data_IF_180056649548
#
_entry.id   IF_180056649548
#
_cell.length_a   1.000
_cell.length_b   1.000
_cell.length_c   1.000
_cell.angle_alpha   90.00
_cell.angle_beta   90.00
_cell.angle_gamma   90.00
#
_symmetry.space_group_name_H-M   'P 1'
#
loop_
_entity.id
_entity.type
_entity.pdbx_description
1 polymer ?
#
# COMPACT_ATOMS: atom_id res chain seq x y z
N UNK A 1 21.95 -6.93 -46.15
CA UNK A 1 22.11 -6.54 -44.74
C UNK A 1 23.91 -6.66 -44.10
N UNK A 2 24.79 -5.56 -43.84
CA UNK A 2 25.68 -6.15 -43.15
C UNK A 2 26.16 -6.08 -41.75
N UNK A 3 27.23 -6.84 -41.66
CA UNK A 3 27.20 -7.14 -39.97
C UNK A 3 27.33 -6.36 -39.15
N UNK A 4 27.42 -4.92 -39.24
CA UNK A 4 27.26 -3.96 -38.72
C UNK A 4 25.90 -3.17 -38.20
N UNK A 5 24.97 -3.20 -39.46
CA UNK A 5 23.09 -3.16 -38.94
C UNK A 5 22.86 -4.53 -38.31
N UNK A 6 23.49 -5.35 -38.19
CA UNK A 6 22.65 -6.53 -37.13
C UNK A 6 23.25 -6.14 -35.89
N UNK A 7 24.15 -5.99 -35.24
CA UNK A 7 24.45 -5.22 -34.41
C UNK A 7 24.06 -4.47 -33.69
N UNK A 8 23.49 -3.48 -34.39
CA UNK A 8 22.88 -2.03 -34.29
C UNK A 8 21.39 -2.56 -34.26
N UNK A 9 20.71 -3.64 -34.68
CA UNK A 9 19.18 -3.84 -34.46
C UNK A 9 18.95 -4.98 -33.36
N UNK A 10 20.08 -5.47 -32.56
CA UNK A 10 20.51 -6.70 -31.99
C UNK A 10 20.60 -5.58 -30.85
N UNK A 11 21.57 -4.65 -30.22
CA UNK A 11 21.66 -3.59 -29.30
C UNK A 11 20.31 -2.73 -28.98
N UNK A 12 19.27 -2.44 -30.31
CA UNK A 12 18.45 -1.33 -30.12
C UNK A 12 17.17 -2.41 -29.20
N UNK A 13 17.21 -3.84 -29.86
CA UNK A 13 16.00 -4.72 -29.24
C UNK A 13 16.50 -5.53 -27.66
N UNK A 14 17.83 -5.25 -27.55
CA UNK A 14 18.15 -5.53 -26.09
C UNK A 14 17.82 -4.49 -24.75
N UNK A 15 18.14 -3.22 -25.49
CA UNK A 15 17.83 -1.75 -24.92
C UNK A 15 16.00 -1.35 -24.67
N UNK A 16 15.63 -2.18 -25.47
CA UNK A 16 13.92 -1.74 -25.44
C UNK A 16 13.44 -2.64 -24.86
N UNK A 17 13.41 -4.12 -24.57
CA UNK A 17 13.43 -5.35 -24.22
C UNK A 17 13.76 -4.67 -22.22
N UNK A 18 14.89 -4.10 -22.18
CA UNK A 18 15.40 -3.69 -20.69
C UNK A 18 14.53 -2.39 -20.24
N UNK A 19 14.10 -1.44 -20.64
CA UNK A 19 12.95 -0.63 -21.05
C UNK A 19 11.55 -1.33 -20.85
N UNK A 20 11.29 -2.27 -21.42
CA UNK A 20 9.74 -2.68 -20.87
C UNK A 20 10.19 -3.51 -19.80
N UNK A 21 10.72 -4.44 -19.31
CA UNK A 21 11.09 -5.11 -18.10
C UNK A 21 11.23 -4.22 -16.72
N UNK A 22 12.01 -2.96 -16.90
CA UNK A 22 12.18 -1.96 -16.09
C UNK A 22 10.95 -0.90 -15.86
N UNK A 23 10.19 -0.79 -17.02
CA UNK A 23 8.73 -0.45 -16.86
C UNK A 23 7.53 -1.01 -16.32
N UNK A 24 7.77 -2.02 -16.72
CA UNK A 24 6.50 -3.37 -16.11
C UNK A 24 6.43 -3.28 -14.49
N UNK A 25 7.66 -3.68 -14.23
CA UNK A 25 8.57 -4.19 -13.05
C UNK A 25 9.46 -3.54 -12.31
N UNK A 26 9.22 -1.79 -12.09
CA UNK A 26 9.90 -1.14 -11.57
C UNK A 26 10.71 -1.01 -10.24
N UNK A 27 11.73 -1.38 -9.84
CA UNK A 27 12.48 -1.57 -8.23
C UNK A 27 11.92 -0.18 -7.40
N UNK A 28 11.64 1.00 -8.05
CA UNK A 28 11.59 1.84 -6.69
C UNK A 28 9.99 1.76 -6.28
N UNK A 29 9.02 1.64 -7.35
CA UNK A 29 7.84 1.30 -6.60
C UNK A 29 7.22 0.55 -5.54
N UNK A 30 8.15 0.24 -4.84
CA UNK A 30 8.22 -0.36 -2.87
C UNK A 30 7.93 0.62 -2.50
N UNK A 31 8.52 1.90 -2.53
CA UNK A 31 8.57 3.27 -2.00
C UNK A 31 7.75 4.17 -2.22
N UNK A 32 6.45 3.80 -3.39
CA UNK A 32 5.52 4.69 -3.52
C UNK A 32 4.95 4.34 -2.75
N UNK A 33 3.82 5.30 -2.04
CA UNK A 33 2.48 5.75 -1.66
C UNK A 33 1.60 6.64 -1.83
N UNK A 34 0.46 6.43 -1.95
CA UNK A 34 -0.45 7.41 -2.17
C UNK A 34 -1.87 7.39 -1.45
N UNK A 35 -2.63 8.40 -1.41
CA UNK A 35 -3.29 8.65 0.03
C UNK A 35 -2.96 8.59 1.38
N UNK A 36 -1.56 8.41 1.83
CA UNK A 36 -0.91 8.82 3.00
C UNK A 36 -0.04 10.10 3.03
N UNK A 37 -0.85 10.56 4.19
CA UNK A 37 0.39 11.61 4.51
C UNK A 37 1.46 11.78 5.19
N UNK A 38 2.52 12.78 5.22
CA UNK A 38 3.34 12.35 5.95
C UNK A 38 3.42 12.17 7.47
N UNK A 39 4.68 11.44 8.09
CA UNK A 39 4.54 10.68 9.02
C UNK A 39 4.76 12.02 10.21
N UNK A 40 3.73 11.23 11.15
CA UNK A 40 3.61 12.38 12.03
C UNK A 40 4.09 11.87 13.92
N UNK A 41 4.25 11.82 15.11
CA UNK A 41 4.06 11.29 15.93
C UNK A 41 3.41 11.75 17.02
N UNK A 42 2.62 10.63 17.84
CA UNK A 42 1.65 11.01 18.79
C UNK A 42 2.61 10.90 19.87
N UNK A 43 2.31 11.88 20.86
CA UNK A 43 2.97 11.37 22.56
C UNK A 43 1.95 10.10 22.69
N UNK A 44 2.96 8.93 23.34
CA UNK A 44 4.32 8.75 24.04
C UNK A 44 5.31 8.36 23.05
N UNK A 45 4.90 8.74 21.60
CA UNK A 45 6.33 8.41 20.27
C UNK A 45 5.81 7.56 19.56
N UNK A 46 4.61 7.44 19.33
CA UNK A 46 3.96 6.09 18.27
C UNK A 46 4.22 6.50 16.95
N UNK A 47 4.93 6.45 15.86
CA UNK A 47 4.85 7.19 14.30
C UNK A 47 3.58 6.12 13.38
N UNK A 48 2.55 7.82 13.13
CA UNK A 48 1.64 7.40 12.47
C UNK A 48 1.55 7.98 11.03
N UNK A 49 0.75 7.68 9.97
CA UNK A 49 0.69 8.60 9.16
C UNK A 49 -1.23 8.53 9.08
N UNK A 50 -1.73 9.75 8.51
CA UNK A 50 -3.39 9.81 7.86
C UNK A 50 -2.98 9.35 6.56
N UNK A 51 -4.70 8.55 6.76
CA UNK A 51 -5.12 8.02 5.74
C UNK A 51 -6.43 9.24 4.86
N UNK A 52 -5.88 9.29 3.47
CA UNK A 52 -7.24 9.58 2.77
C UNK A 52 -8.62 8.66 2.66
N UNK A 53 -9.44 9.13 1.97
CA UNK A 53 -10.49 7.65 1.89
C UNK A 53 -9.92 7.08 1.07
N UNK A 54 -8.98 6.82 0.38
CA UNK A 54 -8.25 6.01 0.19
C UNK A 54 -6.63 5.59 0.14
N UNK A 55 -5.90 4.72 0.68
CA UNK A 55 -4.34 4.52 0.30
C UNK A 55 -4.12 3.48 0.01
N UNK A 56 -2.63 3.85 -0.92
CA UNK A 56 -2.16 2.49 -2.06
C UNK A 56 -0.69 2.34 -1.09
N UNK A 57 0.17 1.18 -0.97
CA UNK A 57 1.42 1.05 -0.91
C UNK A 57 1.43 -0.51 -1.13
N UNK A 58 3.25 -0.50 -1.55
CA UNK A 58 3.55 -1.64 -1.83
C UNK A 58 4.08 -2.75 -1.20
N UNK A 59 3.64 -3.73 -1.03
CA UNK A 59 4.82 -4.94 -0.14
C UNK A 59 5.62 -5.92 -1.35
N UNK A 60 6.69 -6.35 -0.75
CA UNK A 60 7.71 -7.17 -1.66
C UNK A 60 6.30 -8.98 -1.81
N UNK A 61 6.59 -9.17 -2.91
CA UNK A 61 5.45 -10.38 -3.44
C UNK A 61 5.81 -11.54 -2.93
N UNK A 62 7.52 -11.41 -2.56
CA UNK A 62 7.98 -13.10 -1.28
C UNK A 62 7.49 -12.77 0.13
N UNK A 63 6.53 -11.52 0.52
CA UNK A 63 6.21 -11.34 2.01
C UNK A 63 4.59 -12.54 2.36
N UNK A 64 4.53 -13.51 3.27
CA UNK A 64 3.78 -14.24 3.07
C UNK A 64 2.67 -13.76 4.45
N UNK A 65 2.75 -12.36 5.26
CA UNK A 65 1.71 -11.96 5.82
C UNK A 65 2.55 -10.63 6.15
N UNK A 66 1.06 -9.59 6.39
CA UNK A 66 1.15 -8.46 7.04
C UNK A 66 0.05 -8.05 7.61
N UNK A 67 1.30 -7.57 8.65
CA UNK A 67 0.51 -6.81 9.99
C UNK A 67 0.15 -4.97 9.81
N UNK A 68 -0.87 -4.96 9.48
CA UNK A 68 -1.40 -3.15 9.28
C UNK A 68 -1.90 -2.70 11.03
N UNK A 69 -1.39 -1.91 11.30
CA UNK A 69 -1.93 -0.97 12.70
C UNK A 69 -3.01 0.11 11.94
N UNK A 70 -3.93 0.08 12.53
CA UNK A 70 -5.23 0.96 12.54
C UNK A 70 -5.65 1.88 13.49
N UNK A 71 -5.81 3.23 13.41
CA UNK A 71 -6.77 3.75 14.54
C UNK A 71 -7.82 4.64 13.80
N UNK A 72 -8.97 4.67 14.36
CA UNK A 72 -9.78 5.60 13.82
C UNK A 72 -10.06 6.75 14.66
N UNK A 73 -9.63 7.74 14.75
CA UNK A 73 -9.83 8.97 16.28
C UNK A 73 -11.55 9.70 15.32
N UNK A 74 -11.89 9.18 14.69
CA UNK A 74 -13.04 10.40 14.39
C UNK A 74 -14.32 8.82 14.08
N UNK A 75 -15.00 8.41 14.94
CA UNK A 75 -16.23 7.15 15.34
C UNK A 75 -17.30 8.13 14.00
N UNK A 76 -17.63 7.05 13.77
CA UNK A 76 -18.56 7.59 12.48
C UNK A 76 -19.99 8.36 13.90
N UNK A 77 -21.24 8.84 12.78
CA UNK A 77 -22.49 9.23 13.69
C UNK A 77 -23.13 8.02 14.78
N UNK A 78 -23.35 8.55 15.91
CA UNK A 78 -23.79 7.28 17.04
C UNK A 78 -23.17 6.06 16.88
N UNK A 79 -21.69 6.44 17.14
CA UNK A 79 -21.07 5.16 17.11
C UNK A 79 -20.94 4.34 16.37
N UNK A 80 -20.86 4.18 15.12
CA UNK A 80 -20.81 3.77 13.99
C UNK A 80 -19.51 3.14 13.81
N UNK A 81 -19.40 2.03 13.04
CA UNK A 81 -17.92 1.39 13.30
C UNK A 81 -17.13 2.24 12.15
N UNK A 82 -15.84 2.67 11.91
CA UNK A 82 -15.19 2.78 10.80
C UNK A 82 -14.61 1.75 9.72
N UNK A 83 -14.69 1.62 9.01
CA UNK A 83 -14.55 0.07 8.33
C UNK A 83 -13.12 0.62 7.12
N UNK A 84 -12.66 -0.40 7.56
CA UNK A 84 -11.43 -0.06 5.92
C UNK A 84 -11.03 -1.47 5.68
N UNK A 85 -11.52 -1.81 4.35
CA UNK A 85 -10.77 -2.56 3.79
C UNK A 85 -9.67 -2.71 3.04
N UNK A 86 -8.75 -4.03 3.20
CA UNK A 86 -7.70 -4.30 2.91
C UNK A 86 -7.65 -4.68 1.66
N UNK A 87 -6.95 -4.98 0.56
CA UNK A 87 -7.07 -5.09 -0.52
C UNK A 87 -6.01 -5.87 -1.07
N UNK A 88 -5.77 -6.57 -1.92
CA UNK A 88 -4.15 -7.09 -2.55
C UNK A 88 -4.29 -7.57 -4.06
N UNK A 89 -4.56 -6.06 -4.93
CA UNK A 89 -4.16 -6.02 -6.05
C UNK A 89 -5.69 -6.55 -6.80
N UNK A 90 -6.61 -5.08 -6.16
CA UNK A 90 -8.33 -5.50 -6.03
C UNK A 90 -8.75 -6.18 -5.61
N UNK A 91 -8.16 -7.56 -4.85
CA UNK A 91 -8.54 -8.63 -4.61
C UNK A 91 -8.99 -8.41 -2.88
N UNK A 92 -10.17 -8.18 -2.07
CA UNK A 92 -10.45 -8.14 -0.53
C UNK A 92 -9.89 -9.08 0.01
N UNK A 93 -8.64 -8.82 0.84
CA UNK A 93 -8.52 -9.54 1.97
C UNK A 93 -9.20 -9.59 3.42
N UNK A 94 -9.63 -8.54 3.48
CA UNK A 94 -10.52 -8.55 4.82
C UNK A 94 -11.03 -7.25 5.01
N UNK A 95 -11.91 -7.28 6.28
CA UNK A 95 -12.62 -5.80 6.52
C UNK A 95 -12.48 -5.26 7.98
N UNK A 96 -11.81 -4.72 8.20
CA UNK A 96 -11.70 -4.38 9.64
C UNK A 96 -13.06 -3.00 10.32
N UNK A 97 -13.07 -3.73 11.26
CA UNK A 97 -14.16 -2.54 12.06
C UNK A 97 -13.27 -1.85 13.27
N UNK A 98 -13.28 -0.74 13.10
CA UNK A 98 -12.57 0.47 13.88
C UNK A 98 -14.05 1.18 14.70
N UNK A 99 -14.03 0.91 16.38
CA UNK A 99 -14.88 1.31 17.17
C UNK A 99 -14.59 2.37 17.94
N UNK A 100 -12.96 1.87 18.83
CA UNK A 100 -12.54 2.71 19.39
C UNK A 100 -11.57 3.64 19.49
N UNK A 101 -11.86 4.91 19.24
CA UNK A 101 -11.08 6.18 19.09
C UNK A 101 -9.28 6.05 19.63
N UNK A 102 -9.68 5.12 20.65
CA UNK A 102 -8.31 5.49 21.14
C UNK A 102 -6.94 3.92 21.30
N UNK A 103 -7.67 3.39 20.87
CA UNK A 103 -7.33 1.69 20.79
C UNK A 103 -6.58 1.74 19.34
N UNK A 104 -5.36 1.37 19.39
CA UNK A 104 -4.53 1.00 18.12
C UNK A 104 -5.25 -0.67 17.42
N UNK A 105 -5.52 -0.98 16.87
CA UNK A 105 -5.74 -2.46 15.84
C UNK A 105 -4.62 -2.74 15.25
N UNK A 106 -4.14 -3.99 15.48
CA UNK A 106 -3.69 -4.18 14.82
C UNK A 106 -4.16 -5.99 13.71
N UNK A 107 -4.12 -5.56 12.63
CA UNK A 107 -4.87 -6.77 11.86
C UNK A 107 -3.55 -7.45 11.48
N UNK A 108 -3.44 -8.24 11.55
CA UNK A 108 -2.47 -9.54 10.67
C UNK A 108 -3.20 -10.41 9.33
N UNK A 109 -2.81 -9.82 7.90
CA UNK A 109 -3.95 -10.51 7.14
C UNK A 109 -2.58 -11.78 6.81
N UNK A 110 -2.59 -13.12 5.79
CA UNK A 110 -2.08 -13.91 5.11
C UNK A 110 -1.95 -13.25 3.83
N UNK A 111 -0.43 -13.56 3.49
CA UNK A 111 -0.35 -13.08 1.51
C UNK A 111 -0.21 -14.17 1.17
N UNK A 112 -0.88 -14.69 -0.46
CA UNK A 112 -0.55 -15.48 -0.87
C UNK A 112 0.80 -15.39 -1.46
N UNK A 113 1.76 -16.33 -1.30
CA UNK A 113 3.19 -16.58 -2.04
C UNK A 113 2.88 -16.40 -3.49
N UNK A 114 3.91 -15.62 -4.16
CA UNK A 114 4.21 -15.33 -5.54
C UNK A 114 3.51 -14.09 -6.30
N UNK A 115 3.68 -13.88 -7.58
CA UNK A 115 3.55 -12.78 -8.26
C UNK A 115 4.73 -12.80 -9.15
N UNK A 116 4.13 -12.59 -10.43
CA UNK A 116 5.63 -11.92 -11.73
C UNK A 116 6.47 -11.05 -11.26
N UNK A 117 5.61 -9.89 -10.41
CA UNK A 117 5.62 -8.88 -10.40
C UNK A 117 7.07 -8.38 -8.33
N UNK A 118 7.96 -8.23 -8.56
CA UNK A 118 8.84 -7.87 -7.19
C UNK A 118 7.91 -7.55 -6.01
N UNK A 119 7.24 -6.15 -6.35
CA UNK A 119 6.12 -5.80 -5.27
C UNK A 119 4.41 -6.30 -5.85
N UNK A 120 3.34 -6.00 -4.55
CA UNK A 120 2.36 -5.98 -5.26
C UNK A 120 1.09 -4.90 -4.09
N UNK A 121 0.38 -4.07 -4.91
CA UNK A 121 -0.40 -3.19 -4.33
C UNK A 121 -1.54 -3.75 -3.46
N UNK A 122 -0.95 -2.66 -2.23
CA UNK A 122 -2.12 -3.35 -1.54
C UNK A 122 -2.87 -1.96 -1.16
N UNK A 123 -4.61 -1.69 -1.30
CA UNK A 123 -5.41 -0.94 -1.19
C UNK A 123 -5.86 -0.27 0.34
N UNK A 124 -6.15 0.46 1.41
CA UNK A 124 -6.67 0.48 1.90
C UNK A 124 -8.15 1.40 1.49
N UNK A 125 -9.55 0.95 1.75
CA UNK A 125 -10.31 1.87 1.04
C UNK A 125 -11.03 1.73 2.81
N UNK A 126 -11.15 3.65 3.21
CA UNK A 126 -11.73 3.35 4.50
C UNK A 126 -13.45 4.03 3.71
N UNK A 127 -14.08 4.07 4.94
CA UNK A 127 -15.67 3.97 4.48
C UNK A 127 -15.95 5.21 5.27
N UNK A 128 -14.76 6.36 6.09
CA UNK A 128 -15.37 7.56 6.26
C UNK A 128 -14.37 8.15 6.13
N UNK A 129 -13.95 9.78 5.85
CA UNK A 129 -12.99 11.00 5.77
C UNK A 129 -13.75 12.08 6.25
N UNK A 130 -13.08 13.08 7.11
CA UNK A 130 -13.34 13.35 7.80
C UNK A 130 -13.03 15.05 7.85
N UNK A 131 -13.39 16.66 7.76
CA UNK A 131 -12.77 17.55 7.63
C UNK A 131 -12.66 18.08 5.76
N UNK A 132 -12.07 19.04 5.92
CA UNK A 132 -11.54 19.74 4.75
C UNK A 132 -10.00 19.02 4.65
N UNK A 133 -9.74 18.59 5.29
CA UNK A 133 -8.25 17.75 5.06
C UNK A 133 -8.90 16.37 4.59
N UNK A 134 -9.94 15.69 4.31
CA UNK A 134 -10.39 14.28 4.04
C UNK A 134 -9.39 13.02 5.10
N UNK A 135 -9.18 13.46 6.08
CA UNK A 135 -8.76 12.29 7.05
C UNK A 135 -9.64 11.16 7.32
N UNK A 136 -8.67 10.20 6.96
CA UNK A 136 -9.48 8.51 6.93
C UNK A 136 -9.24 8.19 8.52
N UNK A 137 -8.34 7.51 8.41
CA UNK A 137 -7.52 6.56 9.80
C UNK A 137 -6.09 6.86 9.92
N UNK A 138 -5.88 6.76 11.18
CA UNK A 138 -4.48 6.54 11.30
C UNK A 138 -4.00 5.12 10.91
N UNK A 139 -2.83 5.23 10.57
CA UNK A 139 -2.18 4.30 10.29
C UNK A 139 -0.55 3.87 10.45
N UNK A 140 -0.14 2.90 11.26
CA UNK A 140 1.27 3.16 11.84
C UNK A 140 2.58 2.61 10.87
N UNK A 141 3.60 1.87 11.23
CA UNK A 141 4.34 1.24 10.13
C UNK A 141 3.90 -0.45 10.25
N UNK A 142 3.80 -0.69 8.91
CA UNK A 142 3.08 -2.03 8.24
C UNK A 142 4.49 -2.79 8.14
N UNK A 143 4.30 -3.83 9.46
CA UNK A 143 5.39 -5.00 9.21
C UNK A 143 4.74 -6.29 8.22
N UNK A 144 5.95 -6.20 7.74
CA UNK A 144 5.80 -7.27 6.72
C UNK A 144 6.43 -8.97 7.39
N UNK A 145 6.35 -9.78 7.05
CA UNK A 145 6.89 -11.32 7.01
C UNK A 145 6.82 -12.46 5.60
#
# INVERSE_FOLDING_TARGET
MTRANWFKAAAALAVAGIVVVYLYDPPWIGGVTSGLRGWEQDPPGTFFRWTTGRATFFVPSNATSMTVPLRAVFPGPDGTPVKVELRDDDRLLTTIELTDPDAWVRTTVPLKRGGRRRFRRIDLKISRVVGPFYLGVMTGEVVMR
#
